data_IF_137891490269
#
_entry.id   IF_137891490269
#
_cell.length_a   1.000
_cell.length_b   1.000
_cell.length_c   1.000
_cell.angle_alpha   90.00
_cell.angle_beta   90.00
_cell.angle_gamma   90.00
#
_symmetry.space_group_name_H-M   'P 1'
#
loop_
_entity.id
_entity.type
_entity.pdbx_description
1 polymer ?
#
# COMPACT_ATOMS: atom_id res chain seq x y z
N UNK A 1 -18.14 -21.79 -24.50
CA UNK A 1 -18.05 -20.41 -23.50
C UNK A 1 -17.34 -19.83 -23.09
N UNK A 2 -17.34 -18.42 -23.30
CA UNK A 2 -16.24 -17.82 -23.35
C UNK A 2 -15.47 -17.83 -21.74
N UNK A 3 -14.69 -18.18 -21.70
CA UNK A 3 -13.78 -17.78 -20.13
C UNK A 3 -13.33 -16.54 -20.09
N UNK A 4 -14.74 -15.98 -18.94
CA UNK A 4 -13.91 -14.92 -18.37
C UNK A 4 -12.83 -14.70 -17.40
N UNK A 5 -11.42 -14.70 -17.99
CA UNK A 5 -10.47 -14.56 -17.30
C UNK A 5 -10.52 -13.11 -16.59
N UNK A 6 -11.59 -13.67 -14.98
CA UNK A 6 -11.31 -12.84 -13.53
C UNK A 6 -9.73 -12.10 -13.49
N UNK A 7 -8.94 -11.78 -14.28
CA UNK A 7 -7.65 -11.00 -14.16
C UNK A 7 -8.00 -9.79 -13.89
N UNK A 8 -8.99 -9.51 -13.73
CA UNK A 8 -9.69 -7.32 -13.37
C UNK A 8 -9.24 -8.00 -12.43
N UNK A 9 -8.12 -7.80 -11.76
CA UNK A 9 -8.07 -7.26 -10.29
C UNK A 9 -8.29 -6.06 -10.13
N UNK A 10 -9.68 -6.00 -9.02
CA UNK A 10 -10.39 -4.24 -9.21
C UNK A 10 -9.28 -3.67 -8.80
N UNK A 11 -9.00 -2.60 -9.07
CA UNK A 11 -7.86 -1.52 -8.83
C UNK A 11 -7.99 -1.39 -7.45
N UNK A 12 -9.04 -0.94 -6.52
CA UNK A 12 -9.14 -0.67 -5.11
C UNK A 12 -8.93 -1.97 -4.74
N UNK A 13 -8.90 -3.48 -5.06
CA UNK A 13 -8.20 -4.51 -4.02
C UNK A 13 -6.71 -4.66 -4.37
N UNK A 14 -5.87 -3.72 -5.26
CA UNK A 14 -4.57 -4.04 -5.21
C UNK A 14 -4.34 -2.02 -4.17
N UNK A 15 -4.67 -1.26 -3.76
CA UNK A 15 -4.13 -0.62 -2.87
C UNK A 15 -4.82 -0.37 -1.29
N UNK A 16 -4.31 -0.25 -0.28
CA UNK A 16 -4.64 -0.29 0.83
C UNK A 16 -4.69 1.22 1.44
N UNK A 17 -5.06 1.25 2.38
CA UNK A 17 -5.18 2.65 3.33
C UNK A 17 -4.30 2.78 4.20
N UNK A 18 -3.55 4.24 5.17
CA UNK A 18 -2.67 3.69 5.93
C UNK A 18 -2.52 2.48 7.50
N UNK A 19 -4.38 2.41 7.63
CA UNK A 19 -4.62 1.62 8.79
C UNK A 19 -4.42 -0.20 8.68
N UNK A 20 -4.64 -0.13 7.23
CA UNK A 20 -4.42 -1.91 6.75
C UNK A 20 -2.94 -1.61 6.67
N UNK A 21 -2.31 -0.78 6.14
CA UNK A 21 -0.88 -0.94 5.93
C UNK A 21 -0.11 -1.00 7.30
N UNK A 22 -0.42 -0.45 8.33
CA UNK A 22 -0.57 -0.67 9.45
C UNK A 22 -0.17 -1.85 10.46
N UNK A 23 -1.59 -2.67 10.33
CA UNK A 23 -1.71 -3.91 10.29
C UNK A 23 -1.18 -4.77 9.28
N UNK A 24 -0.64 -4.80 8.31
CA UNK A 24 -0.29 -5.90 7.31
C UNK A 24 1.46 -5.82 7.38
N UNK A 25 1.87 -4.41 8.23
CA UNK A 25 2.99 -4.65 8.14
C UNK A 25 3.88 -4.23 9.11
N UNK A 26 2.71 -4.62 10.36
CA UNK A 26 3.18 -4.56 12.09
C UNK A 26 3.76 -3.21 12.51
N UNK A 27 3.01 -1.80 11.90
CA UNK A 27 3.73 -0.85 11.92
C UNK A 27 2.75 0.30 12.55
N UNK A 28 3.16 1.37 13.55
CA UNK A 28 1.98 2.28 13.81
C UNK A 28 1.81 3.21 12.52
N UNK A 29 0.22 3.38 12.75
CA UNK A 29 0.02 3.98 11.28
C UNK A 29 0.64 5.83 11.17
N UNK A 30 1.08 5.70 11.99
CA UNK A 30 1.95 7.53 12.26
C UNK A 30 3.14 7.07 11.68
N UNK A 31 4.47 6.04 11.43
CA UNK A 31 5.30 5.58 11.06
C UNK A 31 4.82 5.26 9.24
N UNK A 32 3.95 4.71 9.41
CA UNK A 32 3.50 4.52 8.03
C UNK A 32 3.20 5.73 6.82
N UNK A 33 2.42 6.51 7.42
CA UNK A 33 2.24 8.08 7.25
C UNK A 33 3.63 8.54 6.79
N UNK A 34 4.90 8.67 7.85
CA UNK A 34 6.11 9.45 7.92
C UNK A 34 6.88 8.60 6.63
N UNK A 35 6.95 7.39 5.97
CA UNK A 35 7.23 6.83 4.80
C UNK A 35 6.57 7.15 3.60
N UNK A 36 5.46 7.34 4.12
CA UNK A 36 5.06 7.21 2.34
C UNK A 36 4.93 9.25 2.77
N UNK A 37 5.28 9.87 3.11
CA UNK A 37 5.99 11.44 2.97
C UNK A 37 7.06 11.39 2.33
N UNK A 38 7.87 10.96 2.73
CA UNK A 38 9.13 10.23 2.58
C UNK A 38 9.77 9.59 1.38
N UNK A 39 9.07 9.01 0.49
CA UNK A 39 8.67 7.99 -0.25
C UNK A 39 9.57 7.22 -0.57
N UNK A 40 9.41 6.70 0.66
CA UNK A 40 10.34 5.28 1.13
C UNK A 40 8.92 3.89 0.71
N UNK A 41 7.70 4.44 0.65
CA UNK A 41 6.60 3.65 0.33
C UNK A 41 6.12 4.33 -1.09
N UNK A 42 5.54 2.71 -1.81
CA UNK A 42 4.67 3.21 -2.98
C UNK A 42 3.75 3.88 -2.76
N UNK A 43 3.27 5.11 -2.67
CA UNK A 43 2.00 5.21 -2.24
C UNK A 43 1.81 7.02 -2.70
N UNK A 44 0.14 6.74 -2.67
CA UNK A 44 -0.09 8.47 -3.58
C UNK A 44 -0.69 9.15 -2.55
N UNK A 45 -1.12 10.79 -1.95
CA UNK A 45 -1.64 11.15 -1.27
C UNK A 45 -2.95 11.50 -2.51
N UNK A 46 -4.22 11.70 -2.06
CA UNK A 46 -4.88 12.04 -2.90
C UNK A 46 -6.08 12.60 -1.75
N UNK A 47 -6.21 14.22 -1.66
CA UNK A 47 -7.04 15.02 -0.78
C UNK A 47 -5.91 14.68 0.59
N UNK A 48 -7.20 14.27 1.40
CA UNK A 48 -6.49 14.23 3.27
C UNK A 48 -5.91 12.16 3.03
N UNK A 49 -6.38 11.40 2.05
CA UNK A 49 -5.97 10.09 2.52
C UNK A 49 -4.62 9.55 1.54
N UNK A 50 -3.88 8.77 2.00
CA UNK A 50 -2.64 8.17 1.36
C UNK A 50 -3.23 6.92 0.98
N UNK A 51 -3.00 6.31 -0.19
CA UNK A 51 -3.29 5.10 -1.15
C UNK A 51 -2.06 4.41 -1.52
N UNK A 52 -1.85 3.49 -0.74
CA UNK A 52 -0.67 2.73 -0.64
C UNK A 52 -0.75 1.51 -1.61
N UNK A 53 0.05 1.18 -2.50
CA UNK A 53 -0.39 -0.04 -3.28
C UNK A 53 0.58 -1.53 -2.26
N UNK A 54 -0.54 -2.68 -2.60
CA UNK A 54 -0.64 -3.62 -1.44
C UNK A 54 0.87 -4.43 -2.62
N UNK A 55 0.75 -4.12 -3.55
CA UNK A 55 1.77 -5.01 -4.18
C UNK A 55 3.67 -4.95 -3.89
N UNK A 56 3.60 -3.74 -2.86
CA UNK A 56 5.34 -3.68 -2.59
C UNK A 56 5.39 -4.12 -1.35
N UNK A 57 6.75 -4.86 -1.12
CA UNK A 57 7.47 -5.51 0.16
C UNK A 57 7.32 -4.27 1.06
N UNK A 58 7.10 -5.41 2.77
CA UNK A 58 7.67 -4.16 3.55
C UNK A 58 8.70 -3.22 3.45
N UNK A 59 8.29 -1.96 3.87
CA UNK A 59 10.01 -0.84 3.57
C UNK A 59 10.65 -1.43 4.50
N UNK A 60 11.60 -2.56 3.99
CA UNK A 60 12.61 -2.62 5.09
C UNK A 60 13.68 -1.10 5.17
N UNK A 61 13.95 -0.45 6.01
CA UNK A 61 15.19 -0.10 5.99
C UNK A 61 16.08 -0.73 5.69
N UNK A 62 16.97 -0.49 4.49
CA UNK A 62 18.06 -1.07 4.40
C UNK A 62 18.97 -1.19 5.26
N UNK A 63 19.40 -2.56 5.29
CA UNK A 63 20.64 -2.93 6.39
C UNK A 63 21.05 -3.99 5.52
N UNK A 64 22.24 -3.71 4.63
CA UNK A 64 23.14 -4.36 4.47
C UNK A 64 23.94 -3.99 3.11
#
# INVERSE_FOLDING_TARGET
MINYNNNDSDPLEEVMGVEEAAEKWDMPPGTIKNLCAAGEVKAKKIGNRWIISKRQSVPRSKSN
#
